data_IF_175288203225
#
_entry.id   IF_175288203225
#
_cell.length_a   1.000
_cell.length_b   1.000
_cell.length_c   1.000
_cell.angle_alpha   90.00
_cell.angle_beta   90.00
_cell.angle_gamma   90.00
#
_symmetry.space_group_name_H-M   'P 1'
#
loop_
_entity.id
_entity.type
_entity.pdbx_description
1 polymer ?
#
# COMPACT_ATOMS: atom_id res chain seq x y z
N UNK A 1 -2.47 -14.23 -17.05
CA UNK A 1 -2.55 -12.97 -17.80
C UNK A 1 -3.06 -13.22 -19.15
N UNK A 2 -2.18 -13.83 -19.94
CA UNK A 2 -2.44 -14.18 -21.61
C UNK A 2 -3.66 -15.06 -21.61
N UNK A 3 -4.17 -16.01 -20.72
CA UNK A 3 -5.08 -16.71 -21.05
C UNK A 3 -6.02 -16.18 -20.33
N UNK A 4 -6.55 -14.85 -19.90
CA UNK A 4 -7.37 -14.49 -19.55
C UNK A 4 -7.34 -13.01 -20.11
N UNK A 5 -6.55 -12.56 -21.40
CA UNK A 5 -6.80 -11.68 -22.19
C UNK A 5 -6.24 -10.94 -21.90
N UNK A 6 -5.23 -10.55 -20.89
CA UNK A 6 -4.48 -9.33 -20.19
C UNK A 6 -3.10 -9.21 -20.72
N UNK A 7 -2.09 -8.32 -20.50
CA UNK A 7 -1.07 -8.04 -20.65
C UNK A 7 -0.68 -8.08 -19.15
N UNK A 8 0.97 -8.27 -19.34
CA UNK A 8 1.76 -6.80 -17.88
C UNK A 8 1.84 -5.83 -18.10
N UNK A 9 0.92 -5.21 -18.92
CA UNK A 9 0.73 -3.78 -18.87
C UNK A 9 -0.53 -3.02 -18.34
N UNK A 10 -1.29 -4.70 -18.12
CA UNK A 10 -2.41 -4.34 -17.14
C UNK A 10 -2.63 -4.75 -15.64
N UNK A 11 -1.16 -5.10 -15.37
CA UNK A 11 -0.78 -5.18 -13.42
C UNK A 11 -1.37 -3.75 -13.34
N UNK A 12 -2.12 -3.37 -12.34
CA UNK A 12 -2.07 -2.27 -11.59
C UNK A 12 -1.50 -2.30 -10.08
N UNK A 13 -0.96 -2.98 -9.46
CA UNK A 13 -0.81 -3.53 -8.04
C UNK A 13 0.14 -5.05 -7.90
N UNK A 14 1.08 -4.58 -7.20
CA UNK A 14 1.84 -5.43 -6.37
C UNK A 14 2.26 -5.48 -5.21
N UNK A 15 2.12 -6.25 -4.29
CA UNK A 15 3.15 -6.43 -3.51
C UNK A 15 4.13 -7.50 -2.81
N UNK A 16 5.45 -7.19 -2.67
CA UNK A 16 6.46 -7.81 -2.85
C UNK A 16 7.18 -8.39 -0.92
N UNK A 17 7.16 -9.57 -1.00
CA UNK A 17 7.29 -10.15 0.71
C UNK A 17 8.93 -10.69 -0.15
N UNK A 18 9.84 -10.32 0.73
CA UNK A 18 11.45 -10.64 0.57
C UNK A 18 11.76 -11.25 2.19
N UNK A 19 12.53 -12.67 2.15
CA UNK A 19 13.05 -13.12 3.34
C UNK A 19 14.51 -12.16 3.67
N UNK A 20 14.78 -11.81 2.64
CA UNK A 20 16.00 -10.63 3.16
C UNK A 20 16.00 -9.59 2.39
N UNK A 21 15.71 -8.04 3.40
CA UNK A 21 15.49 -6.59 2.79
C UNK A 21 16.79 -6.16 1.71
N UNK A 22 18.07 -6.91 2.30
CA UNK A 22 19.52 -6.53 1.72
C UNK A 22 19.78 -7.37 0.17
N UNK A 23 18.61 -7.97 0.34
CA UNK A 23 18.84 -8.39 -1.42
C UNK A 23 17.67 -7.08 -2.03
N UNK A 24 17.20 -6.23 -1.45
CA UNK A 24 16.15 -5.36 -2.22
C UNK A 24 16.45 -4.57 -3.87
N UNK A 25 18.00 -4.81 -3.72
CA UNK A 25 18.55 -4.25 -5.03
C UNK A 25 18.12 -5.37 -6.19
N UNK A 26 19.01 -6.30 -5.83
CA UNK A 26 18.57 -7.29 -6.73
C UNK A 26 16.90 -8.15 -7.55
N UNK A 27 16.43 -7.82 -6.37
CA UNK A 27 14.59 -7.36 -6.66
C UNK A 27 14.38 -6.67 -7.44
N UNK A 28 15.06 -5.26 -7.77
CA UNK A 28 14.58 -4.20 -8.45
C UNK A 28 15.48 -3.94 -9.55
N UNK A 29 16.48 -4.72 -9.69
CA UNK A 29 17.52 -5.00 -11.03
C UNK A 29 16.16 -6.10 -11.75
N UNK A 30 16.06 -6.80 -11.33
CA UNK A 30 15.11 -8.41 -11.50
C UNK A 30 13.71 -7.46 -12.49
N UNK A 31 13.13 -6.89 -11.53
CA UNK A 31 11.81 -6.17 -11.54
C UNK A 31 12.14 -5.20 -12.85
N UNK A 32 13.14 -4.76 -12.82
CA UNK A 32 13.01 -3.68 -14.18
C UNK A 32 13.46 -4.36 -15.12
N UNK A 33 13.81 -5.51 -15.16
CA UNK A 33 14.33 -6.26 -16.26
C UNK A 33 13.05 -6.93 -17.07
N UNK A 34 12.46 -7.60 -16.09
CA UNK A 34 10.87 -8.53 -16.20
C UNK A 34 10.08 -7.42 -16.78
N UNK A 35 9.35 -6.08 -16.19
CA UNK A 35 8.40 -5.12 -16.21
C UNK A 35 8.53 -3.87 -17.35
N UNK A 36 10.50 -3.71 -17.75
CA UNK A 36 9.89 -2.62 -18.58
C UNK A 36 9.74 -1.28 -17.74
N UNK A 37 9.04 -0.96 -18.80
CA UNK A 37 8.45 0.38 -18.61
C UNK A 37 6.78 0.51 -17.79
N UNK A 38 6.20 -0.86 -17.20
CA UNK A 38 5.26 -0.97 -16.25
C UNK A 38 5.15 -0.77 -15.02
N UNK A 39 4.45 0.43 -14.61
CA UNK A 39 4.31 1.06 -13.45
C UNK A 39 3.32 0.61 -12.37
N UNK A 40 2.99 -0.59 -11.54
CA UNK A 40 1.92 -0.71 -10.79
C UNK A 40 2.18 0.22 -9.53
N UNK A 41 1.19 -0.15 -8.82
CA UNK A 41 1.23 0.63 -7.17
C UNK A 41 2.06 -0.89 -6.61
N UNK A 42 3.46 -0.71 -5.49
CA UNK A 42 3.83 -1.33 -5.31
C UNK A 42 4.18 -1.19 -3.48
N UNK A 43 4.15 -2.00 -2.76
CA UNK A 43 4.64 -2.57 -1.72
C UNK A 43 5.73 -3.39 -1.66
N UNK A 44 7.03 -3.26 -0.61
CA UNK A 44 7.85 -4.12 -0.38
C UNK A 44 7.97 -4.54 1.21
N UNK A 45 7.96 -5.66 1.71
CA UNK A 45 7.89 -6.11 2.83
C UNK A 45 9.54 -7.07 3.57
N UNK A 46 9.72 -6.95 4.16
CA UNK A 46 10.62 -8.17 4.86
C UNK A 46 9.46 -8.87 5.47
N UNK A 47 9.94 -10.25 5.16
CA UNK A 47 9.17 -11.19 6.16
C UNK A 47 10.24 -12.27 6.98
N UNK A 48 9.64 -13.05 8.08
CA UNK A 48 10.60 -13.54 8.61
C UNK A 48 11.05 -15.30 7.80
N UNK A 49 10.03 -15.66 7.02
CA UNK A 49 10.32 -16.59 6.39
C UNK A 49 8.73 -17.06 4.85
N UNK A 50 9.18 -17.83 4.03
CA UNK A 50 8.12 -18.08 3.32
C UNK A 50 7.73 -19.55 3.19
N UNK A 51 6.40 -20.23 2.74
CA UNK A 51 6.25 -21.48 3.25
C UNK A 51 6.91 -22.54 2.98
N UNK A 52 8.23 -22.29 2.25
CA UNK A 52 9.15 -23.36 1.83
C UNK A 52 10.69 -22.78 2.29
N UNK A 53 11.05 -23.08 2.98
CA UNK A 53 12.42 -22.37 3.42
C UNK A 53 13.93 -21.84 2.48
N UNK A 54 13.97 -22.27 1.12
CA UNK A 54 14.55 -22.05 0.13
C UNK A 54 14.12 -21.03 -0.68
N UNK A 55 12.41 -20.48 -0.19
CA UNK A 55 11.98 -19.88 -1.28
C UNK A 55 12.52 -18.09 -0.63
N UNK A 56 12.80 -17.19 -1.49
CA UNK A 56 13.17 -15.75 -0.89
C UNK A 56 12.62 -14.76 -1.30
N UNK A 57 11.67 -14.96 -2.17
CA UNK A 57 10.46 -14.26 -2.62
C UNK A 57 8.90 -14.35 -3.07
N UNK A 58 8.00 -13.95 -2.44
CA UNK A 58 6.72 -13.88 -3.03
C UNK A 58 6.39 -12.61 -3.42
N UNK A 59 5.21 -12.77 -4.74
CA UNK A 59 4.75 -11.61 -5.26
C UNK A 59 3.10 -12.10 -5.24
N UNK A 60 2.64 -10.68 -4.70
CA UNK A 60 1.40 -10.75 -5.00
C UNK A 60 0.97 -9.81 -6.54
N UNK A 61 -0.13 -10.17 -7.31
CA UNK A 61 0.06 -9.29 -8.09
C UNK A 61 -1.41 -9.18 -8.43
N UNK A 62 -2.31 -7.61 -8.63
CA UNK A 62 -3.76 -7.49 -9.42
C UNK A 62 -3.61 -7.16 -10.73
N UNK A 63 -4.20 -7.22 -11.88
CA UNK A 63 -4.53 -6.96 -13.11
C UNK A 63 -5.96 -6.56 -13.07
N UNK A 64 -5.53 -5.47 -13.70
CA UNK A 64 -7.15 -4.88 -14.59
C UNK A 64 -7.31 -5.06 -16.16
N UNK A 65 -7.89 -6.20 -16.36
CA UNK A 65 -7.73 -6.85 -17.90
C UNK A 65 -8.06 -5.40 -19.11
N UNK A 66 -7.15 -5.13 -19.78
CA UNK A 66 -6.60 -3.79 -20.82
C UNK A 66 -6.83 -2.21 -19.67
N UNK A 67 -6.64 -2.42 -18.81
CA UNK A 67 -6.17 -1.35 -17.75
C UNK A 67 -5.19 0.08 -18.76
N UNK A 68 -4.18 -0.85 -19.55
CA UNK A 68 -2.85 -0.34 -20.12
C UNK A 68 -3.31 0.44 -21.33
N UNK A 69 -4.80 0.63 -21.61
CA UNK A 69 -5.90 1.17 -22.39
C UNK A 69 -6.21 2.46 -21.82
N UNK A 70 -5.84 2.66 -20.37
CA UNK A 70 -7.02 4.07 -20.11
C UNK A 70 -6.14 4.28 -18.64
N UNK A 71 -5.13 3.64 -18.07
CA UNK A 71 -4.95 4.05 -16.75
C UNK A 71 -4.24 5.20 -16.39
N UNK A 72 -4.19 6.30 -15.26
CA UNK A 72 -3.41 6.91 -15.17
C UNK A 72 -2.76 6.64 -14.07
N UNK A 73 -1.32 6.90 -14.18
CA UNK A 73 -0.47 6.78 -13.27
C UNK A 73 0.18 7.75 -12.49
N UNK A 74 0.22 7.94 -11.29
CA UNK A 74 0.68 9.37 -10.83
C UNK A 74 2.08 8.98 -9.63
N UNK A 75 2.65 10.00 -9.87
CA UNK A 75 3.80 10.07 -9.13
C UNK A 75 4.26 11.21 -8.36
N UNK A 76 4.94 11.21 -7.24
CA UNK A 76 5.05 12.03 -6.51
C UNK A 76 6.11 13.38 -6.59
N UNK A 77 6.00 14.65 -6.23
CA UNK A 77 7.27 15.73 -6.67
C UNK A 77 8.52 14.82 -6.92
N UNK A 78 8.97 15.33 -7.42
CA UNK A 78 10.46 14.68 -8.08
C UNK A 78 10.58 12.78 -8.49
N UNK A 79 9.36 12.80 -8.87
CA UNK A 79 9.19 11.11 -9.39
C UNK A 79 10.01 10.26 -8.84
N UNK A 80 10.38 9.83 -7.62
CA UNK A 80 11.05 8.70 -6.77
C UNK A 80 10.96 7.43 -7.17
N UNK A 81 9.59 7.56 -7.75
CA UNK A 81 9.19 5.97 -8.20
C UNK A 81 9.37 5.95 -9.44
N UNK A 82 9.47 6.22 -10.35
CA UNK A 82 9.84 6.14 -11.26
C UNK A 82 11.35 5.46 -12.25
N UNK A 83 12.10 5.73 -11.32
CA UNK A 83 13.89 4.89 -11.55
C UNK A 83 13.50 3.46 -10.50
N UNK A 84 12.73 3.38 -9.50
CA UNK A 84 12.27 2.42 -9.19
C UNK A 84 11.65 1.62 -9.45
N UNK A 85 10.87 1.59 -10.64
CA UNK A 85 10.15 0.29 -11.46
C UNK A 85 8.44 0.74 -10.84
N UNK A 86 8.11 1.98 -10.10
CA UNK A 86 5.99 1.57 -9.58
C UNK A 86 5.75 3.09 -9.69
N UNK A 87 4.37 3.10 -9.28
CA UNK A 87 3.62 4.65 -9.43
C UNK A 87 3.01 4.83 -7.89
N UNK A 88 2.98 6.26 -7.78
CA UNK A 88 2.71 6.37 -6.05
C UNK A 88 1.01 5.87 -6.01
N UNK A 89 0.68 5.73 -7.52
CA UNK A 89 -1.08 5.70 -7.62
C UNK A 89 -1.16 5.45 -8.85
N UNK A 90 -2.21 4.31 -9.09
CA UNK A 90 -2.60 3.48 -10.51
C UNK A 90 -4.23 4.32 -10.52
N UNK A 91 -4.73 5.00 -11.49
CA UNK A 91 -6.31 4.96 -11.50
C UNK A 91 -6.85 4.08 -12.81
N UNK A 92 -8.00 3.21 -12.88
CA UNK A 92 -8.73 2.90 -13.65
C UNK A 92 -9.84 3.11 -13.45
N UNK A 93 -10.33 3.90 -14.28
CA UNK A 93 -11.74 4.57 -14.32
C UNK A 93 -12.13 4.83 -12.85
N UNK A 94 -13.07 4.06 -12.25
CA UNK A 94 -13.02 4.55 -10.44
C UNK A 94 -12.16 3.67 -9.54
N UNK A 95 -11.44 2.73 -9.71
CA UNK A 95 -10.59 2.11 -9.18
C UNK A 95 -8.94 2.67 -8.97
N UNK A 96 -8.84 3.26 -7.75
CA UNK A 96 -7.66 3.90 -7.86
C UNK A 96 -6.92 2.48 -6.43
N UNK A 97 -5.69 2.25 -6.76
CA UNK A 97 -4.69 1.64 -5.99
C UNK A 97 -3.19 2.78 -5.17
N UNK A 98 -2.99 2.81 -4.44
CA UNK A 98 -2.05 3.57 -4.23
C UNK A 98 -1.02 2.59 -3.27
N UNK A 99 0.26 3.16 -4.08
CA UNK A 99 1.54 2.23 -3.34
C UNK A 99 1.71 2.33 -1.76
N UNK A 100 2.71 1.06 -0.89
CA UNK A 100 3.01 1.49 0.01
C UNK A 100 3.45 3.25 0.21
N UNK A 101 2.85 3.52 1.31
CA UNK A 101 3.28 5.11 2.33
C UNK A 101 3.79 4.90 3.09
N UNK A 102 4.63 5.36 3.64
CA UNK A 102 6.04 5.51 4.65
C UNK A 102 5.69 6.94 4.96
N UNK A 103 6.77 7.66 5.66
CA UNK A 103 7.40 9.10 6.08
C UNK A 103 8.58 9.36 5.27
N UNK A 104 8.85 8.76 4.15
CA UNK A 104 9.32 9.45 3.19
C UNK A 104 9.13 10.49 2.78
N UNK A 105 9.75 11.54 2.35
CA UNK A 105 9.36 12.86 1.86
C UNK A 105 9.94 12.79 0.15
N UNK A 106 9.63 13.44 -0.36
CA UNK A 106 9.42 13.37 -1.84
C UNK A 106 11.00 13.58 -2.10
N UNK A 107 12.22 13.77 -1.72
CA UNK A 107 13.51 13.61 -1.78
C UNK A 107 14.11 12.07 -0.83
N UNK A 108 13.01 11.73 -0.63
CA UNK A 108 13.21 9.68 -0.03
C UNK A 108 14.20 9.96 1.11
N UNK A 109 13.99 10.98 2.02
CA UNK A 109 14.03 10.92 3.52
C UNK A 109 13.21 10.78 4.35
N UNK A 110 13.80 9.81 5.20
CA UNK A 110 12.68 9.31 6.45
C UNK A 110 12.78 10.23 7.12
N UNK A 111 11.75 10.61 7.70
CA UNK A 111 11.15 11.85 8.73
C UNK A 111 10.54 10.87 9.91
N UNK A 112 10.52 11.64 11.09
CA UNK A 112 10.16 10.98 12.47
C UNK A 112 10.48 9.41 12.32
N UNK A 113 11.91 9.27 12.03
CA UNK A 113 12.29 7.80 12.65
C UNK A 113 12.02 7.57 13.87
N UNK A 114 11.58 6.32 14.21
CA UNK A 114 11.12 5.39 15.33
C UNK A 114 10.02 6.02 15.76
N UNK A 115 9.22 7.15 15.28
CA UNK A 115 8.06 7.74 15.82
C UNK A 115 7.03 6.84 14.68
N UNK A 116 6.34 6.31 15.51
CA UNK A 116 5.09 5.12 14.94
C UNK A 116 3.67 5.93 14.34
N UNK A 117 3.95 6.93 15.55
CA UNK A 117 2.52 8.01 15.39
C UNK A 117 2.79 8.56 14.29
N UNK A 118 3.69 9.46 14.56
CA UNK A 118 3.92 10.28 13.30
C UNK A 118 4.75 9.92 12.08
N UNK A 119 5.05 8.69 11.79
CA UNK A 119 5.14 7.91 10.76
C UNK A 119 4.19 7.80 9.82
N UNK A 120 3.06 7.19 10.73
CA UNK A 120 1.56 7.17 10.04
C UNK A 120 0.72 8.00 9.88
N UNK A 121 0.95 9.00 10.67
CA UNK A 121 0.41 10.40 9.80
C UNK A 121 1.03 11.07 8.75
N UNK A 122 2.10 11.00 8.68
CA UNK A 122 2.72 11.28 7.55
C UNK A 122 2.26 10.37 5.90
N UNK A 123 2.24 9.02 6.41
CA UNK A 123 2.02 8.14 5.57
C UNK A 123 0.51 8.27 4.96
N UNK A 124 -0.49 8.47 5.82
CA UNK A 124 -1.58 9.03 5.44
C UNK A 124 -1.97 10.24 4.94
N UNK A 125 -1.27 11.27 4.91
CA UNK A 125 -1.23 11.92 4.53
C UNK A 125 -0.64 11.82 3.05
N UNK A 126 0.19 11.33 2.45
CA UNK A 126 1.10 11.28 1.01
C UNK A 126 -0.43 9.97 0.58
N UNK A 127 -1.11 9.60 1.20
CA UNK A 127 -2.32 8.86 0.56
C UNK A 127 -3.49 9.71 0.19
N UNK A 128 -3.56 10.71 1.60
CA UNK A 128 -4.80 11.82 1.10
C UNK A 128 -4.12 12.29 -0.02
N UNK A 129 -3.17 12.53 -0.33
CA UNK A 129 -2.39 13.54 -1.57
C UNK A 129 -2.71 12.86 -2.42
N UNK A 130 -2.61 11.63 -2.61
CA UNK A 130 -2.34 10.31 -3.99
C UNK A 130 -3.50 10.33 -4.29
N UNK A 131 -4.33 10.40 -3.72
CA UNK A 131 -6.36 10.02 -3.86
C UNK A 131 -6.69 11.54 -4.11
N UNK A 132 -6.28 12.76 -3.76
CA UNK A 132 -6.54 13.82 -4.31
C UNK A 132 -6.12 14.06 -5.71
N UNK A 133 -4.66 13.94 -6.22
CA UNK A 133 -4.63 13.44 -7.59
C UNK A 133 -5.28 12.98 -8.47
N UNK A 134 -6.43 11.80 -8.03
CA UNK A 134 -7.33 11.13 -8.49
C UNK A 134 -8.66 11.72 -8.82
N UNK A 135 -9.18 12.72 -8.18
CA UNK A 135 -10.27 13.20 -7.49
C UNK A 135 -11.01 12.13 -6.87
N UNK A 136 -10.41 11.73 -6.08
CA UNK A 136 -10.93 11.08 -4.74
C UNK A 136 -10.43 11.62 -3.45
N UNK A 137 -11.00 10.73 -2.56
CA UNK A 137 -10.33 11.30 -1.19
C UNK A 137 -10.56 10.23 0.03
N UNK A 138 -9.89 10.07 1.10
CA UNK A 138 -10.01 9.55 2.31
C UNK A 138 -11.38 8.80 2.18
N UNK A 139 -12.61 8.91 2.21
CA UNK A 139 -13.85 8.83 2.49
C UNK A 139 -14.51 7.61 1.21
N UNK A 140 -13.40 7.70 0.26
CA UNK A 140 -13.81 7.09 -0.96
C UNK A 140 -12.36 5.23 -0.66
N UNK A 141 -11.72 5.42 0.37
CA UNK A 141 -11.11 4.30 1.13
C UNK A 141 -11.57 3.18 1.36
N UNK A 142 -11.42 2.43 0.12
CA UNK A 142 -12.86 0.79 0.82
C UNK A 142 -11.78 -0.40 1.19
N UNK A 143 -10.52 -0.25 0.81
CA UNK A 143 -9.44 -1.20 1.64
C UNK A 143 -8.35 -0.55 2.28
N UNK A 144 -7.50 -0.83 3.32
CA UNK A 144 -6.68 -0.48 3.70
C UNK A 144 -6.03 -1.47 4.50
N UNK A 145 -4.28 -1.83 4.41
CA UNK A 145 -3.25 -2.56 4.87
C UNK A 145 -2.73 -1.75 5.46
N UNK A 146 -1.98 -1.75 7.05
CA UNK A 146 -1.18 -1.84 7.45
C UNK A 146 -0.21 -2.12 8.35
N UNK A 147 1.15 -1.98 7.84
CA UNK A 147 2.35 -2.95 7.90
C UNK A 147 3.26 -1.92 9.15
N UNK A 148 3.72 -2.96 10.44
CA UNK A 148 4.36 -2.55 11.43
C UNK A 148 5.50 -3.50 11.70
N UNK A 149 6.89 -3.19 12.16
CA UNK A 149 7.80 -3.84 12.67
C UNK A 149 7.76 -4.15 14.48
N UNK A 150 8.20 -5.20 14.52
CA UNK A 150 8.62 -5.55 15.95
C UNK A 150 9.41 -4.72 16.69
N UNK A 151 8.53 -4.44 17.91
CA UNK A 151 8.98 -3.46 18.63
C UNK A 151 8.86 -1.82 18.39
N UNK A 152 7.88 -1.76 17.70
CA UNK A 152 7.13 -0.20 17.59
C UNK A 152 6.25 -0.04 18.23
N UNK A 153 6.46 1.51 18.86
CA UNK A 153 5.08 1.59 19.76
C UNK A 153 4.29 2.03 19.13
N UNK A 154 2.76 1.37 18.60
CA UNK A 154 1.95 1.33 18.36
C UNK A 154 0.78 2.48 19.20
N UNK A 155 0.36 3.21 18.65
CA UNK A 155 -0.72 4.25 19.16
C UNK A 155 -1.68 3.37 19.95
N UNK A 156 -2.15 3.73 20.93
CA UNK A 156 -3.70 2.99 21.24
C UNK A 156 -4.60 3.56 20.27
N UNK A 157 -5.94 2.56 20.77
CA UNK A 157 -7.04 2.62 18.94
C UNK A 157 -7.77 3.68 19.28
N UNK A 158 -7.90 4.40 18.56
CA UNK A 158 -8.71 5.67 18.72
C UNK A 158 -7.87 7.01 18.60
N UNK A 159 -6.75 6.97 19.08
CA UNK A 159 -5.60 8.15 19.34
C UNK A 159 -5.24 8.53 17.74
N UNK A 160 -4.93 9.63 17.38
CA UNK A 160 -4.59 10.83 16.60
C UNK A 160 -5.63 11.05 15.44
N UNK A 161 -5.34 11.30 13.94
CA UNK A 161 -6.16 12.14 13.50
C UNK A 161 -7.16 10.31 12.76
N UNK A 162 -8.62 11.18 13.04
CA UNK A 162 -9.74 10.09 12.34
C UNK A 162 -9.74 9.81 10.53
N UNK A 163 -8.57 9.81 9.99
CA UNK A 163 -8.08 9.42 8.50
C UNK A 163 -9.22 8.34 7.51
N UNK A 164 -9.88 7.53 8.53
CA UNK A 164 -10.79 6.97 8.04
C UNK A 164 -12.70 6.88 8.68
N UNK A 165 -12.93 7.66 9.32
CA UNK A 165 -14.10 7.96 10.25
C UNK A 165 -15.40 7.68 9.40
N UNK A 166 -15.04 8.11 8.27
CA UNK A 166 -16.17 7.79 7.20
C UNK A 166 -16.64 6.67 6.28
N UNK A 167 -15.02 6.52 5.69
CA UNK A 167 -14.95 5.14 4.71
C UNK A 167 -14.89 3.72 5.94
N UNK A 168 -14.44 3.93 7.10
CA UNK A 168 -14.55 2.03 7.61
C UNK A 168 -13.74 1.23 6.53
N UNK A 169 -12.79 1.52 5.90
CA UNK A 169 -12.31 0.40 5.03
C UNK A 169 -12.32 -0.85 5.80
N UNK A 170 -12.34 -2.29 4.79
CA UNK A 170 -12.08 -3.25 5.19
C UNK A 170 -10.42 -3.09 5.99
N UNK A 171 -10.04 -3.71 6.80
CA UNK A 171 -8.34 -3.40 7.66
C UNK A 171 -8.19 -4.69 7.98
N UNK A 172 -6.79 -4.18 7.46
CA UNK A 172 -5.66 -5.19 7.69
C UNK A 172 -4.65 -5.16 8.44
N UNK A 173 -4.48 -5.15 9.57
CA UNK A 173 -2.73 -5.05 10.15
C UNK A 173 -1.72 -6.29 10.77
N UNK A 174 -0.98 -6.08 9.76
CA UNK A 174 0.11 -7.27 9.76
C UNK A 174 1.65 -6.81 10.99
N UNK A 175 2.42 -7.36 11.22
CA UNK A 175 3.69 -7.11 11.70
C UNK A 175 4.40 -8.09 10.90
N UNK A 176 5.49 -7.26 10.09
CA UNK A 176 6.26 -7.74 9.34
C UNK A 176 7.61 -7.47 10.26
N UNK A 177 9.05 -8.56 9.60
CA UNK A 177 10.22 -8.42 9.89
C UNK A 177 10.98 -7.29 9.28
N UNK A 178 10.61 -6.46 8.51
CA UNK A 178 11.13 -5.10 7.90
C UNK A 178 10.53 -4.40 6.87
N UNK A 179 10.74 -3.23 7.07
CA UNK A 179 10.36 -2.62 5.97
C UNK A 179 12.03 -1.50 5.08
N UNK A 180 11.94 -0.74 3.82
CA UNK A 180 12.61 -0.64 3.12
C UNK A 180 13.93 0.29 3.45
N UNK A 181 13.53 0.68 4.91
CA UNK A 181 14.65 1.50 5.90
C UNK A 181 14.52 1.05 6.90
N UNK A 182 15.70 0.78 8.22
CA UNK A 182 15.76 0.70 9.18
C UNK A 182 14.70 1.51 9.98
N UNK A 183 14.54 2.74 9.83
CA UNK A 183 14.48 3.86 10.88
C UNK A 183 12.69 3.92 10.30
N UNK A 184 12.55 3.14 9.20
CA UNK A 184 10.34 3.13 9.54
C UNK A 184 9.87 1.92 10.13
N UNK A 185 9.04 2.39 10.33
CA UNK A 185 8.58 1.89 11.99
C UNK A 185 6.72 1.23 11.12
N UNK A 186 6.46 1.89 10.28
CA UNK A 186 4.88 1.93 9.35
C UNK A 186 5.07 1.78 8.39
N UNK A 187 4.20 1.20 7.30
CA UNK A 187 3.98 1.30 6.02
C UNK A 187 2.36 1.12 5.89
N UNK A 188 1.53 2.20 4.66
CA UNK A 188 0.32 1.80 4.93
C UNK A 188 0.07 1.67 3.48
N UNK A 189 -0.65 0.72 3.10
CA UNK A 189 -1.11 1.30 1.56
C UNK A 189 -2.43 0.74 1.73
N UNK A 190 -3.56 1.41 0.24
CA UNK A 190 -5.04 1.62 0.40
C UNK A 190 -5.07 1.06 -1.03
N UNK A 191 -6.79 0.72 -1.20
CA UNK A 191 -7.34 0.90 -2.44
C UNK A 191 -8.78 1.43 -2.37
N UNK A 192 -8.80 2.59 -3.00
CA UNK A 192 -10.33 2.74 -3.09
C UNK A 192 -10.92 3.08 -4.22
N UNK A 193 -12.28 3.23 -4.09
CA UNK A 193 -13.14 3.81 -5.51
C UNK A 193 -13.69 4.87 -5.62
N UNK A 194 -13.42 5.52 -6.18
CA UNK A 194 -13.98 6.90 -6.25
C UNK A 194 -15.39 7.07 -6.39
N UNK A 195 -16.25 8.04 -5.34
CA UNK A 195 -17.28 8.18 -5.07
C UNK A 195 -18.13 7.09 -4.13
N UNK A 196 -17.14 6.20 -3.76
CA UNK A 196 -17.79 5.27 -2.37
C UNK A 196 -18.27 5.81 -1.31
N UNK A 197 -17.30 7.01 -1.01
CA UNK A 197 -17.58 7.85 0.45
C UNK A 197 -19.50 8.00 0.16
N UNK A 198 -20.07 8.48 -0.93
CA UNK A 198 -21.62 8.54 -0.80
C UNK A 198 -22.43 7.04 -0.62
N UNK A 199 -21.66 6.28 -0.67
CA UNK A 199 -22.75 4.86 -1.44
C UNK A 199 -22.48 3.89 -0.43
N UNK A 200 -21.54 4.07 0.55
CA UNK A 200 -21.08 3.13 1.63
C UNK A 200 -22.50 2.93 2.82
N UNK A 201 -22.74 1.65 2.47
CA UNK A 201 -23.74 1.21 3.99
C UNK A 201 -23.46 0.69 4.95
N UNK A 202 -23.45 1.24 6.52
CA UNK A 202 -22.41 0.68 7.01
C UNK A 202 -23.95 -0.27 8.02
N UNK A 203 -23.65 -1.62 8.12
CA UNK A 203 -24.38 -2.44 8.42
C UNK A 203 -23.79 -2.14 10.33
N UNK A 204 -24.35 -1.75 10.59
CA UNK A 204 -24.01 -1.63 12.49
C UNK A 204 -23.87 -2.86 12.73
N UNK A 205 -23.07 -2.90 14.15
CA UNK A 205 -22.88 -4.45 14.60
C UNK A 205 -24.16 -5.23 15.16
N UNK A 206 -24.05 -5.90 14.67
CA UNK A 206 -25.56 -6.92 15.83
C UNK A 206 -24.95 -6.79 17.83
N UNK A 207 -26.38 -6.70 18.22
CA UNK A 207 -26.63 -6.66 19.65
C UNK A 207 -24.82 -7.49 19.84
N UNK A 208 -23.95 -7.31 20.38
CA UNK A 208 -22.37 -8.01 20.92
C UNK A 208 -23.29 -8.60 22.34
N UNK A 209 -22.95 -10.20 21.91
CA UNK A 209 -23.41 -11.28 23.25
C UNK A 209 -22.60 -10.65 24.04
N UNK A 210 -23.27 -10.41 25.32
CA UNK A 210 -22.54 -9.94 26.58
C UNK A 210 -21.62 -11.10 27.00
N UNK A 211 -21.42 -11.77 26.27
CA UNK A 211 -20.25 -13.26 26.73
C UNK A 211 -19.03 -13.22 25.61
N UNK A 212 -18.98 -11.99 24.79
CA UNK A 212 -18.00 -11.82 23.79
C UNK A 212 -17.30 -10.33 24.16
N UNK A 213 -17.50 -9.97 25.03
CA UNK A 213 -16.81 -8.82 26.06
C UNK A 213 -15.87 -9.57 26.71
N UNK A 214 -14.84 -9.97 26.32
CA UNK A 214 -13.33 -10.51 26.97
C UNK A 214 -12.56 -9.65 26.75
#
# INVERSE_FOLDING_TARGET
LAEAGGTREDIVYTKTFLTDLGRAADHQRAWLEAFGDVRPTSTLLGIPQLLRPEMLIEIEAEAIVGASRSRRDVFTERQREKPRGYARAVEVGDLIYVSGCTSLDAGGEVRAAGDWGAQADLANETIRWSLAQCGASMDDVVRRRTFTVDGASVRPHGQGPAWYATSHPASLGCRVSGLARPELVVEIEVAAVKGAGANIEWVGPDEVDALDRV
#
